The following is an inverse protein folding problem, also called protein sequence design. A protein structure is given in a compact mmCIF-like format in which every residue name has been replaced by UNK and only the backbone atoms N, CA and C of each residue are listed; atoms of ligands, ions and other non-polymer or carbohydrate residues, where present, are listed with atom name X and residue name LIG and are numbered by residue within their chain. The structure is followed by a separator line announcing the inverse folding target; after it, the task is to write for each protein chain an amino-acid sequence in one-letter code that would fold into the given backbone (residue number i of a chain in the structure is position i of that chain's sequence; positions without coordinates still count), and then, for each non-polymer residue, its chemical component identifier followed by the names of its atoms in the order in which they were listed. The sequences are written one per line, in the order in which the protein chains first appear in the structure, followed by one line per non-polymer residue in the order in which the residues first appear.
data_IF_139713280360
#
_entry.id   IF_139713280360
#
_cell.length_a   1.000
_cell.length_b   1.000
_cell.length_c   1.000
_cell.angle_alpha   90.00
_cell.angle_beta   90.00
_cell.angle_gamma   90.00
#
_symmetry.space_group_name_H-M   'P 1'
#
loop_
_entity.id
_entity.type
_entity.pdbx_description
1 polymer ?
#
# COMPACT_ATOMS: atom_id res chain seq x y z
N UNK A 1 40.45 7.88 -0.26
CA UNK A 1 39.80 8.96 0.00
C UNK A 1 38.36 8.76 -1.10
N UNK A 2 38.49 8.65 -2.15
CA UNK A 2 37.65 8.49 -3.32
C UNK A 2 36.83 6.91 -3.06
N UNK A 3 37.25 5.66 -3.04
CA UNK A 3 37.14 4.50 -2.78
C UNK A 3 36.30 4.07 -1.61
N UNK A 4 36.56 4.81 -0.78
CA UNK A 4 36.23 4.41 0.86
C UNK A 4 34.50 5.10 0.56
N UNK A 5 34.64 6.26 -0.28
CA UNK A 5 33.12 6.94 -0.07
C UNK A 5 31.77 6.30 -1.02
N UNK A 6 32.72 5.47 -1.85
CA UNK A 6 31.89 4.67 -2.88
C UNK A 6 31.78 3.38 -2.31
N UNK A 7 32.35 2.71 -1.42
CA UNK A 7 31.57 1.40 -0.29
C UNK A 7 30.86 2.09 0.35
N UNK A 8 30.65 3.61 1.34
CA UNK A 8 30.09 3.83 1.80
C UNK A 8 28.48 3.74 1.32
N UNK A 9 28.37 4.30 -0.21
CA UNK A 9 27.63 4.52 -1.29
C UNK A 9 26.85 3.16 -1.55
N UNK A 10 27.28 1.98 -1.92
CA UNK A 10 27.24 0.82 -2.08
C UNK A 10 26.51 -0.05 -0.69
N UNK A 11 27.25 0.69 0.46
CA UNK A 11 26.71 -0.15 1.55
C UNK A 11 25.21 0.25 2.38
N UNK A 12 25.22 1.59 1.51
CA UNK A 12 23.36 1.80 2.23
C UNK A 12 22.04 1.50 1.00
N UNK A 13 22.86 0.55 0.32
CA UNK A 13 21.72 -0.53 -0.38
C UNK A 13 20.92 -1.45 0.18
N UNK A 14 21.33 -0.94 1.69
CA UNK A 14 19.91 -2.22 2.02
C UNK A 14 18.96 -1.09 2.49
N UNK A 15 17.92 -1.56 1.48
CA UNK A 15 16.20 -1.12 1.55
C UNK A 15 15.99 -1.18 3.58
N UNK A 16 16.47 0.10 3.85
CA UNK A 16 15.77 0.05 5.48
C UNK A 16 14.09 -0.49 4.94
N UNK A 17 13.54 -1.59 5.96
CA UNK A 17 12.76 -2.11 5.47
C UNK A 17 12.29 -1.47 7.03
N UNK A 18 10.99 -1.00 6.56
CA UNK A 18 9.80 -0.09 7.29
C UNK A 18 10.12 -1.05 8.65
N UNK A 19 10.13 -0.12 9.57
CA UNK A 19 10.11 -0.66 10.98
C UNK A 19 8.49 -0.37 12.07
N UNK A 20 8.25 0.59 11.03
CA UNK A 20 6.35 1.20 11.57
C UNK A 20 5.44 -0.08 10.89
N UNK A 21 4.27 -0.24 11.49
CA UNK A 21 3.00 -0.72 11.12
C UNK A 21 2.35 -0.23 9.40
N UNK A 22 2.21 -0.84 8.25
CA UNK A 22 2.43 -0.60 6.53
C UNK A 22 1.04 -0.64 6.27
N UNK A 23 0.51 0.34 6.22
CA UNK A 23 -0.94 0.39 5.75
C UNK A 23 -0.86 1.26 3.95
N UNK A 24 -1.55 0.05 3.07
CA UNK A 24 -1.80 0.50 1.64
C UNK A 24 -3.30 1.59 1.76
N UNK A 25 -2.88 2.75 1.63
CA UNK A 25 -4.62 3.43 1.06
C UNK A 25 -4.77 3.29 -0.39
N UNK A 26 -6.17 3.00 -1.15
CA UNK A 26 -6.18 3.26 -2.49
C UNK A 26 -7.07 4.34 -2.82
N UNK A 27 -6.61 5.10 -3.80
CA UNK A 27 -7.46 6.76 -4.02
C UNK A 27 -6.89 7.53 -2.64
N UNK A 28 -5.62 7.54 -2.41
CA UNK A 28 -5.65 8.74 -1.17
C UNK A 28 -5.37 10.07 -1.34
N UNK A 29 -5.05 10.29 -2.65
CA UNK A 29 -4.78 11.72 -3.22
C UNK A 29 -5.80 12.76 -2.76
N UNK A 30 -6.81 12.66 -2.72
CA UNK A 30 -7.78 13.28 -1.57
C UNK A 30 -9.02 12.91 -1.11
N UNK A 31 -9.91 13.70 -0.88
CA UNK A 31 -10.83 13.13 0.22
C UNK A 31 -10.74 12.68 1.31
N UNK A 32 -11.66 11.05 1.65
CA UNK A 32 -11.56 10.51 2.46
C UNK A 32 -10.77 9.50 2.61
N UNK A 33 -9.78 9.36 1.07
CA UNK A 33 -8.67 8.28 1.30
C UNK A 33 -7.34 9.23 1.55
N UNK A 34 -7.25 10.64 1.35
CA UNK A 34 -6.56 11.53 2.34
C UNK A 34 -6.85 11.28 3.73
N UNK A 35 -7.67 11.68 4.20
CA UNK A 35 -7.84 11.97 5.75
C UNK A 35 -7.84 10.32 6.24
N UNK A 36 -7.76 9.52 6.09
CA UNK A 36 -7.59 7.84 6.49
C UNK A 36 -5.68 7.71 5.94
N UNK A 37 -5.05 8.37 5.18
CA UNK A 37 -3.92 8.20 5.38
C UNK A 37 -3.00 8.83 6.36
N UNK A 38 -3.90 10.77 6.63
CA UNK A 38 -3.42 11.40 7.77
C UNK A 38 -3.31 10.80 9.17
N UNK A 39 -4.77 9.79 9.10
CA UNK A 39 -4.97 9.41 10.88
C UNK A 39 -4.11 8.24 10.79
N UNK A 40 -3.76 7.89 9.73
CA UNK A 40 -2.73 6.53 10.21
C UNK A 40 -1.41 6.89 10.21
N UNK A 41 -0.80 8.05 9.32
CA UNK A 41 0.22 8.35 9.95
C UNK A 41 0.21 9.06 11.32
N UNK A 42 -0.39 9.71 12.01
CA UNK A 42 -0.68 10.22 13.48
C UNK A 42 -0.58 8.68 14.15
N UNK A 43 -1.30 7.61 13.64
CA UNK A 43 -1.20 6.64 14.37
C UNK A 43 -0.06 5.43 14.79
N UNK A 44 1.05 6.41 14.22
CA UNK A 44 2.41 5.57 14.09
C UNK A 44 2.68 4.30 12.67
N UNK A 45 1.48 4.88 11.57
CA UNK A 45 1.62 3.61 10.42
C UNK A 45 2.60 4.70 9.15
N UNK A 46 3.45 3.51 8.89
CA UNK A 46 3.70 3.94 7.63
C UNK A 46 2.60 4.01 6.21
N UNK A 47 3.20 4.55 5.86
CA UNK A 47 1.74 4.53 4.29
C UNK A 47 2.09 4.54 2.63
N UNK A 48 1.96 3.64 1.87
CA UNK A 48 1.31 3.53 1.07
C UNK A 48 0.18 4.32 0.17
N UNK A 49 0.42 5.71 -0.40
CA UNK A 49 -0.68 6.73 -0.97
C UNK A 49 -0.57 6.17 -2.31
N UNK A 50 -1.69 5.33 -2.48
CA UNK A 50 -2.01 5.01 -3.93
C UNK A 50 -2.85 5.97 -5.24
N UNK A 51 -2.50 6.52 -5.79
CA UNK A 51 -3.35 7.44 -6.72
C UNK A 51 -3.45 6.86 -8.40
N UNK A 52 -4.74 7.45 -8.68
CA UNK A 52 -4.68 6.87 -10.25
C UNK A 52 -3.85 8.25 -11.43
N UNK A 53 -4.56 9.01 -11.00
CA UNK A 53 -3.47 10.52 -12.07
C UNK A 53 -3.40 11.84 -11.43
N UNK A 54 -3.80 12.10 -10.33
CA UNK A 54 -3.63 13.27 -9.74
C UNK A 54 -2.34 13.39 -8.46
N UNK A 55 -1.80 13.55 -9.38
CA UNK A 55 -0.13 13.09 -9.10
C UNK A 55 -0.15 14.47 -7.77
N UNK A 56 -0.45 15.86 -8.30
CA UNK A 56 0.11 17.04 -7.46
C UNK A 56 -1.43 16.89 -6.17
N UNK A 57 -2.22 16.52 -6.48
CA UNK A 57 -2.99 16.15 -4.87
C UNK A 57 -2.36 14.87 -4.08
N UNK A 58 -1.79 13.93 -4.56
CA UNK A 58 -0.90 12.97 -4.17
C UNK A 58 0.41 13.46 -3.53
N UNK A 59 1.22 14.58 -3.75
CA UNK A 59 2.32 15.17 -3.34
C UNK A 59 1.94 15.90 -1.56
N UNK A 60 0.61 16.57 -2.00
CA UNK A 60 0.23 17.35 -0.55
C UNK A 60 -0.28 16.65 -0.06
N UNK A 61 -0.98 14.94 -0.29
CA UNK A 61 -0.95 14.03 0.89
C UNK A 61 0.24 13.58 1.32
N UNK A 62 1.30 13.01 0.83
CA UNK A 62 2.63 12.60 1.08
C UNK A 62 3.13 13.98 2.22
N UNK A 63 3.10 15.16 1.63
CA UNK A 63 4.04 16.22 2.61
C UNK A 63 2.81 16.57 3.50
N UNK A 64 1.60 16.19 3.95
CA UNK A 64 0.83 16.13 4.88
C UNK A 64 0.89 15.25 5.32
N UNK A 65 1.01 13.79 5.90
CA UNK A 65 1.60 12.30 5.64
C UNK A 65 2.84 12.75 6.81
N UNK A 66 3.92 13.39 6.28
CA UNK A 66 5.55 13.51 6.33
C UNK A 66 5.29 14.46 7.80
N UNK A 67 4.82 15.29 7.58
CA UNK A 67 4.14 16.41 8.53
C UNK A 67 3.33 16.14 10.00
N UNK A 68 2.87 15.21 9.66
CA UNK A 68 2.34 14.04 10.64
C UNK A 68 3.26 13.23 11.27
N UNK A 69 4.34 12.89 11.01
CA UNK A 69 5.18 11.55 11.38
C UNK A 69 5.90 11.97 12.77
N UNK A 70 5.07 10.78 13.75
CA UNK A 70 5.36 10.48 14.92
C UNK A 70 6.69 9.63 15.18
N UNK A 71 7.27 8.99 14.60
CA UNK A 71 8.39 8.39 14.73
C UNK A 71 9.19 8.00 13.32
N UNK A 72 10.52 8.35 13.37
CA UNK A 72 11.53 7.98 12.52
C UNK A 72 11.21 6.73 11.81
N UNK A 73 10.95 5.79 11.71
CA UNK A 73 10.60 4.66 11.29
C UNK A 73 9.74 4.59 10.33
N UNK A 74 8.64 5.60 10.51
CA UNK A 74 7.74 5.56 9.24
C UNK A 74 7.87 6.56 7.78
N UNK A 75 7.90 5.47 6.93
CA UNK A 75 8.13 5.87 5.84
C UNK A 75 6.90 5.95 5.03
N UNK A 76 6.35 6.91 4.40
CA UNK A 76 5.60 7.25 3.29
C UNK A 76 6.03 7.67 1.59
N UNK A 77 5.19 6.98 1.12
CA UNK A 77 5.52 7.09 -0.68
C UNK A 77 4.04 6.81 -1.37
N UNK A 78 4.21 7.76 -2.58
CA UNK A 78 3.47 7.42 -3.59
C UNK A 78 3.47 6.37 -4.94
N UNK A 79 2.88 5.56 -4.91
CA UNK A 79 2.56 4.70 -6.10
C UNK A 79 1.29 5.00 -7.07
N UNK A 80 1.28 5.04 -8.35
CA UNK A 80 0.53 5.74 -9.21
C UNK A 80 -0.06 3.97 -9.37
N UNK A 81 -1.43 3.93 -9.45
CA UNK A 81 -2.30 2.57 -9.74
C UNK A 81 -3.46 2.83 -10.39
N UNK A 82 -3.88 2.41 -11.29
CA UNK A 82 -5.13 2.45 -12.36
C UNK A 82 -5.53 1.29 -11.44
N UNK A 83 -6.51 0.98 -10.65
CA UNK A 83 -7.26 0.21 -9.92
C UNK A 83 -8.02 -0.75 -10.91
N UNK A 84 -8.55 -0.32 -12.13
CA UNK A 84 -9.32 -1.09 -12.96
C UNK A 84 -7.86 -2.01 -13.67
N UNK A 85 -6.78 -2.06 -13.72
CA UNK A 85 -5.69 -2.39 -14.31
C UNK A 85 -5.20 -3.60 -13.83
N UNK A 86 -5.37 -5.04 -14.29
CA UNK A 86 -4.39 -5.70 -13.85
C UNK A 86 -2.95 -6.16 -13.72
N UNK A 87 -2.24 -5.82 -14.62
CA UNK A 87 -1.00 -5.77 -14.77
C UNK A 87 -0.57 -4.53 -13.61
N UNK A 88 -0.81 -3.53 -13.83
CA UNK A 88 -0.52 -2.41 -12.71
C UNK A 88 -1.14 -2.77 -11.25
N UNK A 89 -2.24 -3.28 -11.22
CA UNK A 89 -2.64 -3.90 -9.86
C UNK A 89 -0.89 -5.29 -9.42
N UNK A 90 -0.34 -5.80 -9.71
CA UNK A 90 0.24 -6.65 -9.77
C UNK A 90 1.67 -5.83 -9.51
N UNK A 91 1.94 -5.12 -10.53
CA UNK A 91 3.40 -4.46 -10.55
C UNK A 91 3.46 -3.24 -9.59
N UNK A 92 2.26 -2.79 -8.97
CA UNK A 92 2.22 -1.50 -8.06
C UNK A 92 2.20 -2.62 -6.43
N UNK A 93 1.58 -3.46 -6.67
CA UNK A 93 2.23 -4.66 -5.30
C UNK A 93 3.25 -4.74 -4.90
N UNK A 94 3.81 -5.47 -6.08
CA UNK A 94 5.21 -5.93 -6.16
C UNK A 94 6.38 -4.64 -5.69
N UNK A 95 6.24 -3.54 -6.47
CA UNK A 95 6.78 -2.13 -6.03
C UNK A 95 6.72 -2.14 -4.22
N UNK A 96 5.83 -2.03 -3.95
CA UNK A 96 5.35 -1.77 -1.96
C UNK A 96 5.67 -2.76 -1.38
N UNK A 97 5.49 -4.24 -1.21
CA UNK A 97 6.33 -5.18 -0.81
C UNK A 97 8.03 -4.61 -0.97
N UNK A 98 8.44 -4.59 -2.25
CA UNK A 98 10.10 -4.11 -2.06
C UNK A 98 10.08 -2.64 -1.20
N UNK A 99 9.48 -1.67 -1.48
CA UNK A 99 9.89 -0.39 -0.80
C UNK A 99 9.70 -0.50 0.82
N UNK A 100 8.54 -1.06 0.88
CA UNK A 100 8.32 -1.35 2.58
C UNK A 100 8.53 -2.60 3.29
N UNK A 101 9.02 -3.91 2.79
CA UNK A 101 9.23 -5.15 2.94
C UNK A 101 8.06 -5.75 3.48
N UNK A 102 7.52 -5.06 4.28
CA UNK A 102 6.03 -6.08 4.88
C UNK A 102 4.65 -5.00 4.50
N UNK A 103 3.73 -5.55 4.52
CA UNK A 103 2.43 -4.74 4.34
C UNK A 103 1.37 -5.54 5.86
N UNK A 104 0.81 -4.40 6.68
CA UNK A 104 0.10 -5.15 7.63
C UNK A 104 -1.78 -4.60 7.29
N UNK A 105 -2.08 -3.55 6.45
CA UNK A 105 -3.17 -3.28 6.06
C UNK A 105 -3.45 -2.46 4.90
N UNK A 106 -4.46 -3.09 4.28
CA UNK A 106 -5.01 -2.53 3.31
C UNK A 106 -6.27 -2.16 3.11
N UNK A 107 -6.48 -0.96 2.60
CA UNK A 107 -7.57 -0.34 2.65
C UNK A 107 -8.33 0.03 1.06
N UNK A 108 -9.16 -0.57 1.13
CA UNK A 108 -9.68 -0.28 -0.54
C UNK A 108 -10.98 0.85 -0.29
N UNK A 109 -10.19 1.66 -0.68
CA UNK A 109 -11.26 3.20 -0.32
C UNK A 109 -10.84 3.94 -1.87
N UNK A 110 -10.51 3.23 -3.17
CA UNK A 110 -10.33 3.75 -4.44
C UNK A 110 -11.88 3.74 -4.82
N UNK A 111 -12.86 4.50 -5.25
CA UNK A 111 -14.01 4.05 -6.15
C UNK A 111 -14.54 5.74 -6.66
N UNK A 112 -15.04 5.31 -7.48
CA UNK A 112 -15.94 6.41 -8.63
C UNK A 112 -17.31 6.60 -8.77
N UNK A 113 -18.07 7.61 -8.68
CA UNK A 113 -19.13 7.78 -9.29
C UNK A 113 -19.52 7.54 -11.04
N UNK A 114 -20.49 7.65 -11.24
CA UNK A 114 -20.92 7.70 -12.74
C UNK A 114 -20.27 8.98 -13.05
N UNK A 115 -19.40 9.05 -14.66
CA UNK A 115 -18.94 10.35 -15.02
C UNK A 115 -20.30 11.22 -15.01
N UNK A 116 -21.01 10.75 -15.57
CA UNK A 116 -22.24 11.22 -16.24
C UNK A 116 -23.98 10.83 -14.72
N UNK A 117 -23.99 12.17 -14.32
CA UNK A 117 -25.05 11.87 -13.45
C UNK A 117 -26.64 11.73 -14.00
N UNK A 118 -27.10 10.44 -14.63
CA UNK A 118 -28.04 10.09 -15.42
C UNK A 118 -28.87 9.44 -14.33
N UNK A 119 -30.33 9.59 -14.69
CA UNK A 119 -31.40 8.63 -13.98
C UNK A 119 -30.85 7.41 -14.09
N UNK A 120 -31.37 6.62 -12.83
CA UNK A 120 -31.28 4.80 -13.11
C UNK A 120 -31.65 4.08 -14.71
N UNK A 121 -32.54 4.75 -14.97
CA UNK A 121 -33.05 4.18 -16.40
C UNK A 121 -32.12 4.62 -17.85
N UNK A 122 -31.56 5.61 -17.53
CA UNK A 122 -30.70 6.32 -18.64
C UNK A 122 -29.15 5.68 -18.82
N UNK A 123 -28.91 4.89 -17.61
CA UNK A 123 -27.53 4.35 -17.37
C UNK A 123 -27.33 3.80 -18.25
N UNK A 124 -25.81 4.31 -19.17
CA UNK A 124 -25.17 3.32 -19.72
C UNK A 124 -24.68 1.98 -19.09
N UNK A 125 -24.83 0.86 -19.96
CA UNK A 125 -23.74 -0.17 -19.74
C UNK A 125 -22.57 -0.15 -19.35
N UNK A 126 -21.51 0.56 -20.46
CA UNK A 126 -20.38 1.36 -20.58
C UNK A 126 -20.14 1.87 -19.01
N UNK A 127 -20.90 2.65 -18.34
CA UNK A 127 -20.92 3.81 -17.56
C UNK A 127 -21.03 2.44 -16.48
N UNK A 128 -21.92 1.68 -16.38
CA UNK A 128 -22.42 0.63 -15.32
C UNK A 128 -20.76 -0.33 -15.29
N UNK A 129 -20.60 -0.48 -16.05
CA UNK A 129 -19.35 -2.01 -16.41
C UNK A 129 -17.90 -0.68 -15.87
N UNK A 130 -17.82 0.35 -16.06
CA UNK A 130 -16.67 1.13 -15.53
C UNK A 130 -16.76 1.33 -13.86
N UNK A 131 -18.33 1.41 -13.07
CA UNK A 131 -17.95 1.40 -12.05
C UNK A 131 -17.82 0.07 -11.45
N UNK A 132 -17.69 -1.37 -11.77
CA UNK A 132 -17.88 -2.43 -11.31
C UNK A 132 -16.94 -2.96 -11.83
N UNK A 133 -15.61 -2.42 -12.48
CA UNK A 133 -14.23 -2.49 -13.01
C UNK A 133 -13.68 -1.68 -12.20
N UNK A 134 -14.15 -0.61 -11.62
CA UNK A 134 -13.36 0.04 -10.16
C UNK A 134 -13.92 0.10 -9.25
N UNK A 135 -15.15 -0.19 -8.87
CA UNK A 135 -15.20 -0.35 -6.71
C UNK A 135 -15.38 -1.87 -7.00
N UNK A 136 -15.47 -2.56 -7.49
CA UNK A 136 -15.85 -3.82 -7.39
C UNK A 136 -14.83 -4.58 -7.88
N UNK A 137 -14.32 -5.23 -9.10
CA UNK A 137 -13.22 -5.59 -9.69
C UNK A 137 -11.84 -5.86 -9.00
N UNK A 138 -11.12 -4.43 -9.20
CA UNK A 138 -10.47 -3.78 -8.84
C UNK A 138 -9.86 -4.26 -7.13
N UNK A 139 -10.90 -3.53 -6.38
CA UNK A 139 -10.69 -3.99 -4.89
C UNK A 139 -10.67 -5.45 -4.75
N UNK A 140 -11.53 -6.16 -5.47
CA UNK A 140 -11.73 -7.92 -5.55
C UNK A 140 -9.93 -8.35 -5.12
N UNK A 141 -9.60 -8.01 -6.74
CA UNK A 141 -8.55 -8.63 -7.31
C UNK A 141 -6.86 -8.05 -6.57
N UNK A 142 -7.31 -6.57 -6.10
CA UNK A 142 -5.98 -6.03 -5.08
C UNK A 142 -6.22 -6.67 -3.89
N UNK A 143 -7.27 -6.99 -2.90
CA UNK A 143 -7.00 -8.21 -2.10
C UNK A 143 -6.68 -9.36 -2.16
N UNK A 144 -7.05 -9.83 -3.23
CA UNK A 144 -6.59 -10.91 -3.66
C UNK A 144 -5.16 -11.42 -4.15
N UNK A 145 -4.51 -10.28 -4.22
CA UNK A 145 -2.74 -9.93 -4.56
C UNK A 145 -2.04 -9.88 -2.99
N UNK A 146 -2.62 -8.87 -2.30
CA UNK A 146 -1.83 -8.49 -1.26
C UNK A 146 -2.28 -9.83 0.03
N UNK A 147 -3.47 -10.36 -0.81
CA UNK A 147 -3.29 -11.78 0.78
C UNK A 147 -2.60 -12.52 0.13
N UNK A 148 -2.33 -12.85 -0.65
CA UNK A 148 -1.45 -14.13 -1.48
C UNK A 148 0.09 -13.87 -1.14
N UNK A 149 0.31 -12.71 -1.31
CA UNK A 149 1.50 -12.63 -0.37
C UNK A 149 2.13 -12.56 0.89
N UNK A 150 0.70 -12.28 2.00
CA UNK A 150 0.66 -12.74 2.79
C UNK A 150 0.66 -13.91 3.52
N UNK A 151 0.35 -14.69 2.89
CA UNK A 151 0.00 -16.53 3.12
C UNK A 151 1.50 -17.07 2.86
N UNK A 152 2.43 -16.13 1.92
CA UNK A 152 3.77 -16.98 0.95
C UNK A 152 4.77 -16.45 2.16
N UNK A 153 4.43 -14.95 2.94
CA UNK A 153 5.53 -14.68 3.81
C UNK A 153 4.83 -15.57 5.17
N UNK A 154 3.79 -15.98 5.83
CA UNK A 154 3.79 -17.02 6.67
C UNK A 154 4.34 -18.42 6.09
N UNK A 155 4.08 -18.84 5.38
CA UNK A 155 4.72 -20.27 5.16
C UNK A 155 6.05 -19.91 5.11
N UNK A 156 7.00 -18.76 4.48
CA UNK A 156 8.40 -18.96 4.60
C UNK A 156 8.90 -19.32 6.12
N UNK A 157 8.13 -18.27 7.24
CA UNK A 157 7.79 -18.42 8.75
C UNK A 157 7.76 -19.24 9.46
N UNK A 158 6.95 -19.98 9.16
CA UNK A 158 6.76 -21.57 9.49
C UNK A 158 7.84 -22.61 8.88
N UNK A 159 8.53 -22.36 7.67
CA UNK A 159 10.07 -23.51 7.19
C UNK A 159 10.84 -22.94 7.98
N UNK A 160 11.21 -22.13 8.64
CA UNK A 160 12.36 -21.74 9.21
C UNK A 160 12.49 -21.60 10.93
N UNK A 161 11.55 -21.81 11.00
CA UNK A 161 11.21 -22.20 12.51
C UNK A 161 11.55 -23.79 12.81
N UNK A 162 11.18 -24.64 11.85
CA UNK A 162 11.07 -26.06 12.40
C UNK A 162 13.03 -26.62 11.63
N UNK A 163 13.74 -25.25 10.96
CA UNK A 163 15.31 -24.95 10.84
C UNK A 163 16.28 -24.65 11.55
N UNK A 164 15.81 -23.84 12.62
CA UNK A 164 16.29 -22.85 13.15
C UNK A 164 16.63 -23.16 15.09
N UNK A 165 18.16 -23.64 15.70
CA UNK A 165 18.02 -23.98 16.75
C UNK A 165 18.18 -22.64 17.77
N UNK A 166 18.55 -21.26 17.63
CA UNK A 166 18.62 -20.51 18.11
C UNK A 166 17.51 -19.48 17.75
N UNK A 167 17.13 -18.75 18.50
CA UNK A 167 16.17 -17.80 18.14
C UNK A 167 16.01 -16.36 18.89
N UNK A 168 17.32 -15.48 19.12
CA UNK A 168 17.32 -14.28 19.46
C UNK A 168 17.36 -12.85 18.37
N UNK A 169 17.34 -13.25 16.96
CA UNK A 169 17.47 -12.21 16.38
C UNK A 169 16.67 -11.99 15.15
N UNK A 170 15.67 -12.91 14.98
CA UNK A 170 14.66 -12.71 14.08
C UNK A 170 13.52 -11.36 14.45
N UNK A 171 13.55 -10.84 13.36
CA UNK A 171 12.17 -9.73 13.28
C UNK A 171 10.64 -9.97 13.77
N UNK A 172 10.56 -9.76 14.60
CA UNK A 172 9.54 -9.85 15.56
C UNK A 172 7.96 -10.22 14.36
N UNK A 173 7.69 -11.12 14.27
CA UNK A 173 6.64 -11.76 13.41
C UNK A 173 5.12 -11.14 13.32
N UNK A 174 4.96 -10.47 11.99
CA UNK A 174 3.68 -9.69 11.80
C UNK A 174 2.39 -10.45 10.89
N UNK A 175 2.12 -11.87 11.59
CA UNK A 175 0.72 -12.42 10.86
C UNK A 175 -0.37 -11.95 11.91
N UNK A 176 -0.07 -12.05 13.25
CA UNK A 176 -1.31 -11.60 14.15
C UNK A 176 -1.58 -9.96 13.81
N UNK A 177 -2.71 -9.29 12.74
CA UNK A 177 -3.04 -8.61 13.06
C UNK A 177 -3.22 -7.60 11.63
N UNK A 178 -3.04 -8.30 10.51
CA UNK A 178 -3.04 -8.15 9.44
C UNK A 178 -4.46 -7.91 8.96
N UNK A 179 -4.80 -6.58 8.46
CA UNK A 179 -6.09 -6.02 8.22
C UNK A 179 -6.66 -5.93 6.45
N UNK A 180 -7.92 -6.19 6.22
CA UNK A 180 -9.01 -5.43 4.53
C UNK A 180 -9.89 -4.63 5.17
N UNK A 181 -9.98 -3.72 4.86
CA UNK A 181 -10.88 -3.08 5.04
C UNK A 181 -11.40 -2.07 3.74
N UNK A 182 -12.71 -2.16 3.83
CA UNK A 182 -13.17 -1.34 2.52
C UNK A 182 -14.21 -0.50 2.75
N UNK A 183 -13.85 0.45 2.33
CA UNK A 183 -14.71 2.06 2.42
C UNK A 183 -15.48 2.11 1.42
N UNK A 184 -15.48 1.85 0.00
CA UNK A 184 -16.65 2.22 -1.24
C UNK A 184 -17.41 1.22 -1.33
#
# INVERSE_FOLDING_TARGET
MQVSYLRAMKEQEHAEICRAPVAIVTGASRGLGRGIALELARNGYSVAILFASNQIEAHVTLDLCESLRTDTSQVFHLFQLDISNPEDRLQCIEDIFKTFGAVDALVNNAGIAPRNRTDLIDMSIESFRELIRINLEGPHFLTQIVTKRWLEEAESISSKKSSSKHPENAPKQRLAGKRIIFIT
#
